data_IF_959114980362
#
_entry.id   IF_959114980362
#
_cell.length_a   1.000
_cell.length_b   1.000
_cell.length_c   1.000
_cell.angle_alpha   90.00
_cell.angle_beta   90.00
_cell.angle_gamma   90.00
#
_symmetry.space_group_name_H-M   'P 1'
#
loop_
_entity.id
_entity.type
_entity.pdbx_description
1 polymer ?
#
# COMPACT_ATOMS: atom_id res chain seq x y z
N UNK A 1 -4.83 13.82 -9.29
CA UNK A 1 -5.70 13.51 -8.20
C UNK A 1 -4.69 12.35 -7.23
N UNK A 2 -4.79 12.80 -5.71
CA UNK A 2 -4.23 12.05 -5.06
C UNK A 2 -4.48 10.49 -4.84
N UNK A 3 -3.96 10.00 -5.04
CA UNK A 3 -4.39 8.17 -4.62
C UNK A 3 -3.87 7.61 -3.36
N UNK A 4 -5.17 6.87 -2.64
CA UNK A 4 -4.70 6.81 -1.55
C UNK A 4 -4.43 5.14 -1.53
N UNK A 5 -3.45 4.25 -1.37
CA UNK A 5 -3.58 2.66 -1.00
C UNK A 5 -3.92 2.74 0.75
N UNK A 6 -5.38 1.77 0.32
CA UNK A 6 -5.98 1.14 1.03
C UNK A 6 -5.28 0.14 1.92
N UNK A 7 -5.02 -0.40 3.41
CA UNK A 7 -4.87 -1.52 3.72
C UNK A 7 -5.75 -2.15 4.58
N UNK A 8 -5.85 -3.45 4.57
CA UNK A 8 -6.58 -4.08 5.89
C UNK A 8 -5.54 -5.46 6.24
N UNK A 9 -5.27 -5.02 7.60
CA UNK A 9 -3.75 -6.00 8.23
C UNK A 9 -4.73 -6.74 8.88
N UNK A 10 -4.37 -8.17 9.32
CA UNK A 10 -4.82 -9.02 9.98
C UNK A 10 -4.82 -8.98 11.16
N UNK A 11 -5.31 -9.20 11.56
CA UNK A 11 -6.01 -8.82 13.48
C UNK A 11 -5.85 -7.18 13.78
N UNK A 12 -6.20 -6.41 12.68
CA UNK A 12 -6.35 -5.00 12.60
C UNK A 12 -7.81 -4.86 12.08
N UNK A 13 -9.19 -4.16 13.08
CA UNK A 13 -10.18 -4.41 12.55
C UNK A 13 -10.63 -2.68 11.57
N UNK A 14 -9.18 -1.84 11.43
CA UNK A 14 -9.41 -0.54 10.75
C UNK A 14 -8.90 -0.70 9.14
N UNK A 15 -9.16 -0.02 8.65
CA UNK A 15 -8.50 0.41 7.66
C UNK A 15 -7.30 0.88 7.94
N UNK A 16 -5.39 1.03 7.08
CA UNK A 16 -4.66 2.06 7.20
C UNK A 16 -4.67 2.52 6.17
N UNK A 17 -4.74 4.09 6.07
CA UNK A 17 -4.83 4.53 4.48
C UNK A 17 -3.55 5.24 4.42
N UNK A 18 -2.99 5.30 3.00
CA UNK A 18 -1.66 6.03 3.16
C UNK A 18 -2.00 6.77 1.63
N UNK A 19 -1.37 7.63 1.91
CA UNK A 19 -1.43 8.83 0.62
C UNK A 19 -0.15 9.12 -0.44
N UNK A 20 -0.52 8.69 -0.91
CA UNK A 20 0.72 8.22 -1.72
C UNK A 20 0.72 9.17 -3.19
N UNK A 21 2.01 9.22 -3.52
CA UNK A 21 2.13 10.17 -5.44
C UNK A 21 1.54 9.29 -6.25
N UNK A 22 1.00 10.00 -7.22
CA UNK A 22 0.34 9.67 -8.25
C UNK A 22 1.62 8.57 -9.10
N UNK A 23 1.89 8.88 -9.32
CA UNK A 23 3.18 7.48 -10.04
C UNK A 23 3.61 6.58 -9.38
N UNK A 24 3.82 6.21 -7.63
CA UNK A 24 4.04 5.28 -6.95
C UNK A 24 2.23 4.62 -7.29
N UNK A 25 1.70 5.15 -6.89
CA UNK A 25 0.04 4.73 -7.28
C UNK A 25 0.05 3.91 -8.64
N UNK A 26 0.54 4.12 -9.43
CA UNK A 26 0.29 3.66 -10.80
C UNK A 26 1.41 2.91 -11.39
N UNK A 27 2.67 2.72 -10.35
CA UNK A 27 3.74 1.45 -10.70
C UNK A 27 3.39 0.55 -9.34
N UNK A 28 2.84 0.61 -8.20
CA UNK A 28 2.64 -0.56 -7.29
C UNK A 28 0.82 -0.67 -8.08
N UNK A 29 0.22 0.20 -8.64
CA UNK A 29 -1.18 -0.73 -9.33
C UNK A 29 -0.63 -1.90 -10.37
N UNK A 30 -0.25 -1.96 -10.73
CA UNK A 30 0.13 -2.72 -11.72
C UNK A 30 0.68 -4.47 -11.14
N UNK A 31 1.73 -3.85 -9.94
CA UNK A 31 2.07 -5.28 -9.32
C UNK A 31 1.81 -5.55 -8.35
N UNK A 32 0.45 -4.51 -7.68
CA UNK A 32 -0.03 -4.88 -5.83
C UNK A 32 -0.33 -6.12 -5.81
N UNK A 33 -1.16 -6.94 -6.85
CA UNK A 33 -1.49 -8.19 -6.75
C UNK A 33 -0.16 -9.66 -6.55
N UNK A 34 0.87 -9.40 -7.01
CA UNK A 34 2.37 -9.47 -6.75
C UNK A 34 2.70 -9.54 -5.45
N UNK A 35 2.75 -8.19 -5.73
CA UNK A 35 3.69 -7.72 -3.67
C UNK A 35 2.63 -8.54 -2.60
N UNK A 36 1.13 -8.34 -2.66
CA UNK A 36 0.48 -9.32 -1.46
C UNK A 36 0.51 -10.68 -1.64
N UNK A 37 0.64 -11.29 -2.95
CA UNK A 37 0.86 -12.56 -2.94
C UNK A 37 2.37 -13.40 -2.23
N UNK A 38 3.23 -12.68 -2.88
CA UNK A 38 4.69 -12.76 -2.36
C UNK A 38 5.04 -12.18 -0.70
N UNK A 39 4.13 -10.98 -0.58
CA UNK A 39 4.32 -11.47 1.34
C UNK A 39 5.50 -10.24 1.85
N UNK A 40 6.17 -9.57 0.93
CA UNK A 40 7.35 -9.02 1.07
C UNK A 40 7.48 -7.77 1.83
N UNK A 41 8.23 -7.19 2.23
CA UNK A 41 8.04 -5.93 3.09
C UNK A 41 8.67 -4.92 1.98
N UNK A 42 8.18 -3.92 1.87
CA UNK A 42 8.38 -2.74 0.56
C UNK A 42 8.22 -1.07 1.40
N UNK A 43 9.08 -0.28 0.78
CA UNK A 43 8.70 0.62 1.03
C UNK A 43 7.90 1.50 -0.12
N UNK A 44 7.26 2.18 0.47
CA UNK A 44 6.21 3.26 -0.05
C UNK A 44 6.41 5.00 -0.16
N UNK A 45 6.62 5.49 -1.26
CA UNK A 45 6.70 6.71 -1.20
C UNK A 45 5.05 7.66 -0.68
N UNK A 46 5.14 8.21 0.58
CA UNK A 46 4.08 9.07 0.39
C UNK A 46 3.94 10.35 -0.27
N UNK A 47 2.66 11.17 -0.05
CA UNK A 47 2.46 12.61 -0.83
C UNK A 47 3.19 13.77 -0.62
N UNK A 48 3.85 13.41 0.79
CA UNK A 48 4.69 14.95 1.47
C UNK A 48 6.18 13.86 1.06
N UNK A 49 6.35 13.39 0.95
CA UNK A 49 7.67 13.02 0.85
C UNK A 49 8.43 12.26 2.17
N UNK A 50 7.26 11.65 2.82
CA UNK A 50 7.29 10.67 3.99
C UNK A 50 7.40 9.26 3.18
N UNK A 51 7.87 8.05 4.08
CA UNK A 51 8.37 7.19 3.14
C UNK A 51 7.84 6.04 4.60
N UNK A 52 6.78 5.29 4.21
CA UNK A 52 5.85 4.04 4.84
C UNK A 52 6.83 2.74 4.66
N UNK A 53 7.08 1.83 5.46
CA UNK A 53 7.49 0.61 5.27
C UNK A 53 6.32 -0.29 5.21
N UNK A 54 5.95 -0.99 4.70
CA UNK A 54 5.02 -1.72 4.79
C UNK A 54 5.71 -3.62 4.72
N UNK A 55 4.80 -4.50 5.69
CA UNK A 55 4.87 -6.15 5.39
C UNK A 55 3.64 -6.02 5.12
N UNK A 56 3.70 -6.63 3.36
CA UNK A 56 2.84 -6.98 2.70
C UNK A 56 2.44 -8.66 3.43
N UNK A 57 3.17 -9.51 4.42
CA UNK A 57 2.71 -10.64 4.76
C UNK A 57 1.84 -10.98 5.41
N UNK A 58 1.05 -9.71 6.27
CA UNK A 58 0.28 -9.29 7.24
C UNK A 58 -0.61 -8.46 6.37
N UNK A 59 -0.91 -8.44 5.34
CA UNK A 59 -1.90 -7.47 4.22
C UNK A 59 -3.04 -8.61 4.12
N UNK A 60 -4.41 -8.32 4.09
CA UNK A 60 -5.60 -9.06 3.95
C UNK A 60 -6.06 -8.94 2.93
N UNK A 61 -6.22 -7.67 2.32
CA UNK A 61 -7.19 -6.87 1.31
C UNK A 61 -6.09 -5.32 0.86
N UNK A 62 -5.57 -5.00 -0.04
CA UNK A 62 -5.18 -4.11 -0.75
C UNK A 62 -6.15 -3.60 -1.72
N UNK A 63 -6.22 -1.94 -1.69
CA UNK A 63 -6.52 -1.00 -3.12
C UNK A 63 -6.32 0.01 -2.96
N UNK A 64 -6.10 0.85 -4.57
CA UNK A 64 -6.21 2.15 -4.26
C UNK A 64 -7.30 2.80 -4.82
N UNK A 65 -7.26 3.70 -3.57
CA UNK A 65 -8.96 4.78 -3.49
C UNK A 65 -8.53 5.96 -4.78
#
# INVERSE_FOLDING_TARGET
MNKHLVLFMAGNPNAITLAVEPEVAEDLGDRLVQIVRNGHTQTIAGSQGQQYVVNFSHVVIAYFE
#
